data_IF_047451370380
#
_entry.id   IF_047451370380
#
_cell.length_a   1.000
_cell.length_b   1.000
_cell.length_c   1.000
_cell.angle_alpha   90.00
_cell.angle_beta   90.00
_cell.angle_gamma   90.00
#
_symmetry.space_group_name_H-M   'P 1'
#
loop_
_entity.id
_entity.type
_entity.pdbx_description
1 polymer ?
#
# COMPACT_ATOMS: atom_id res chain seq x y z
N UNK A 1 -63.29 -10.63 23.55
CA UNK A 1 -62.88 -9.83 25.28
C UNK A 1 -62.61 -8.60 24.85
N UNK A 2 -63.01 -8.04 26.09
CA UNK A 2 -62.51 -6.48 25.96
C UNK A 2 -61.67 -5.82 25.54
N UNK A 3 -61.28 -4.41 25.18
CA UNK A 3 -62.63 -3.62 24.70
C UNK A 3 -61.16 -2.29 24.70
N UNK A 4 -61.79 -1.16 24.26
CA UNK A 4 -60.83 0.01 23.58
C UNK A 4 -60.17 0.93 25.15
N UNK A 5 -59.59 1.83 25.08
CA UNK A 5 -59.54 2.78 25.69
C UNK A 5 -58.11 3.72 24.31
N UNK A 6 -58.38 5.21 24.98
CA UNK A 6 -57.55 6.06 23.62
C UNK A 6 -57.40 7.62 24.69
N UNK A 7 -56.92 8.57 24.45
CA UNK A 7 -56.28 9.79 24.29
C UNK A 7 -55.50 9.71 26.48
N UNK A 8 -54.74 10.81 26.42
CA UNK A 8 -54.39 12.06 25.86
C UNK A 8 -52.57 12.60 27.03
N UNK A 9 -52.57 13.51 26.54
CA UNK A 9 -51.42 14.36 26.87
C UNK A 9 -52.00 15.15 28.24
N UNK A 10 -51.01 15.11 29.79
CA UNK A 10 -50.52 16.23 29.79
C UNK A 10 -49.24 16.58 30.32
N UNK A 11 -48.55 17.57 30.12
CA UNK A 11 -46.90 18.11 30.77
C UNK A 11 -46.58 18.56 31.60
N UNK A 12 -45.65 18.65 32.33
CA UNK A 12 -44.96 19.64 32.84
C UNK A 12 -43.31 19.63 32.43
N UNK A 13 -42.82 20.68 32.55
CA UNK A 13 -41.33 21.03 32.34
C UNK A 13 -40.67 21.66 33.74
N UNK A 14 -39.00 20.74 33.49
CA UNK A 14 -38.12 21.83 34.68
C UNK A 14 -38.45 21.50 35.99
N UNK A 15 -37.45 20.29 36.03
CA UNK A 15 -37.06 20.71 38.03
C UNK A 15 -35.08 20.78 37.75
N UNK A 16 -34.65 21.56 38.57
CA UNK A 16 -32.93 21.69 37.97
C UNK A 16 -32.20 21.17 39.29
N UNK A 17 -31.27 20.59 39.56
CA UNK A 17 -30.27 20.77 40.07
C UNK A 17 -30.31 19.88 41.63
N UNK A 18 -29.56 18.52 42.44
CA UNK A 18 -28.44 18.79 42.87
C UNK A 18 -27.50 17.71 43.43
N UNK A 19 -26.98 17.16 43.54
CA UNK A 19 -25.91 16.15 44.03
C UNK A 19 -26.54 15.30 45.05
N UNK A 20 -25.88 13.76 44.96
CA UNK A 20 -25.04 13.25 46.06
C UNK A 20 -25.20 11.56 45.44
N UNK A 21 -24.31 11.18 46.37
CA UNK A 21 -23.52 9.86 46.77
C UNK A 21 -23.17 8.66 45.52
N UNK A 22 -21.79 8.35 46.05
CA UNK A 22 -21.22 7.25 45.16
C UNK A 22 -21.81 5.94 45.08
N UNK A 23 -21.59 5.45 44.17
CA UNK A 23 -21.78 3.49 44.23
C UNK A 23 -20.26 2.94 43.66
N UNK A 24 -20.21 2.39 44.20
CA UNK A 24 -18.44 1.95 43.94
C UNK A 24 -18.87 0.43 43.12
N UNK A 25 -18.47 0.39 42.19
CA UNK A 25 -18.51 -1.25 42.10
C UNK A 25 -17.29 -1.72 41.25
N UNK A 26 -17.04 -2.02 42.61
CA UNK A 26 -15.42 -3.42 42.41
C UNK A 26 -15.31 -4.42 41.38
N UNK A 27 -15.61 -4.22 40.61
CA UNK A 27 -15.58 -6.12 39.88
C UNK A 27 -13.95 -6.70 39.88
N UNK A 28 -13.77 -7.39 40.83
CA UNK A 28 -12.02 -7.67 40.62
C UNK A 28 -11.69 -9.22 40.00
N UNK A 29 -10.53 -8.98 38.94
CA UNK A 29 -9.90 -10.48 38.78
C UNK A 29 -10.71 -11.81 37.75
N UNK A 30 -10.32 -12.07 36.85
CA UNK A 30 -9.21 -13.09 36.48
C UNK A 30 -8.13 -13.41 35.56
N UNK A 31 -7.08 -13.46 35.77
CA UNK A 31 -6.19 -13.86 34.63
C UNK A 31 -6.06 -15.25 35.04
N UNK A 32 -5.83 -16.06 33.83
CA UNK A 32 -5.18 -17.26 33.68
C UNK A 32 -5.27 -17.80 32.53
N UNK A 33 -4.55 -18.53 31.92
CA UNK A 33 -3.98 -18.66 30.28
C UNK A 33 -4.15 -20.71 30.16
N UNK A 34 -3.64 -20.97 28.78
CA UNK A 34 -3.47 -21.98 27.72
C UNK A 34 -4.88 -23.13 27.76
N UNK A 35 -4.88 -23.74 26.63
CA UNK A 35 -4.60 -24.75 26.65
C UNK A 35 -5.38 -25.68 25.80
N UNK A 36 -5.78 -25.66 24.41
CA UNK A 36 -6.27 -27.27 23.79
C UNK A 36 -6.03 -26.76 22.73
N UNK A 37 -5.18 -27.86 22.18
CA UNK A 37 -4.41 -28.20 20.70
C UNK A 37 -5.14 -29.37 20.09
N UNK A 38 -6.30 -28.39 19.25
CA UNK A 38 -6.74 -29.31 18.51
C UNK A 38 -6.40 -29.45 17.08
N UNK A 39 -5.52 -30.12 16.70
CA UNK A 39 -5.37 -29.86 14.74
C UNK A 39 -6.08 -30.50 14.07
N UNK A 40 -6.21 -29.56 13.34
CA UNK A 40 -7.69 -29.40 12.45
C UNK A 40 -7.04 -28.94 10.97
N UNK A 41 -6.47 -30.14 10.88
CA UNK A 41 -5.65 -30.62 9.12
C UNK A 41 -6.98 -30.66 8.44
N UNK A 42 -7.47 -29.13 7.79
CA UNK A 42 -8.39 -29.16 6.55
C UNK A 42 -7.59 -28.47 5.69
N UNK A 43 -7.94 -29.28 4.21
CA UNK A 43 -7.21 -29.14 2.98
C UNK A 43 -7.42 -27.42 2.77
N UNK A 44 -6.18 -26.73 2.09
CA UNK A 44 -6.22 -25.57 0.72
C UNK A 44 -7.09 -25.89 0.13
N UNK A 45 -8.33 -25.18 -0.50
CA UNK A 45 -8.09 -24.74 -1.90
C UNK A 45 -7.89 -23.68 -2.96
N UNK A 46 -6.39 -23.81 -2.61
CA UNK A 46 -5.83 -22.99 -3.50
C UNK A 46 -6.23 -23.14 -4.80
N UNK A 47 -7.12 -21.78 -5.66
CA UNK A 47 -7.23 -21.79 -6.97
C UNK A 47 -5.59 -22.11 -7.48
N UNK A 48 -5.47 -22.06 -9.04
CA UNK A 48 -4.22 -22.59 -9.83
C UNK A 48 -3.87 -21.26 -10.44
N UNK A 49 -2.71 -20.90 -9.75
CA UNK A 49 -1.58 -19.83 -10.09
C UNK A 49 -0.94 -20.16 -11.45
N UNK A 50 -1.37 -19.21 -11.98
CA UNK A 50 -0.65 -19.08 -13.52
C UNK A 50 1.08 -18.86 -14.04
N UNK A 51 1.92 -19.44 -13.51
CA UNK A 51 3.10 -19.12 -13.87
C UNK A 51 3.35 -19.37 -14.91
N UNK A 52 3.65 -18.24 -15.72
CA UNK A 52 4.10 -18.59 -16.87
C UNK A 52 5.74 -18.67 -16.85
N UNK A 53 6.34 -19.78 -17.15
CA UNK A 53 8.07 -20.03 -16.87
C UNK A 53 7.93 -20.38 -18.83
N UNK A 54 9.22 -19.13 -18.99
CA UNK A 54 10.15 -19.15 -20.05
C UNK A 54 10.34 -20.32 -20.66
N UNK A 55 10.13 -21.08 -21.45
CA UNK A 55 10.81 -22.06 -21.72
C UNK A 55 12.64 -21.77 -22.35
N UNK A 56 13.60 -21.58 -21.77
CA UNK A 56 15.07 -21.71 -22.57
C UNK A 56 15.87 -23.17 -22.81
N UNK A 57 15.73 -23.57 -24.04
CA UNK A 57 16.54 -24.54 -24.26
C UNK A 57 17.75 -24.07 -25.50
N UNK A 58 18.63 -23.92 -25.14
CA UNK A 58 19.57 -24.61 -26.15
C UNK A 58 21.00 -24.93 -25.59
N UNK A 59 21.99 -26.06 -25.74
CA UNK A 59 23.09 -26.38 -25.22
C UNK A 59 23.61 -27.72 -26.44
N UNK A 60 25.11 -27.75 -26.00
CA UNK A 60 26.36 -27.63 -25.98
C UNK A 60 27.15 -27.04 -26.93
N UNK A 61 28.43 -26.80 -26.53
CA UNK A 61 29.81 -27.70 -26.35
C UNK A 61 30.66 -26.65 -26.31
N UNK A 62 32.21 -27.43 -25.63
CA UNK A 62 33.18 -27.28 -25.74
C UNK A 62 33.88 -28.40 -25.53
N UNK A 63 35.42 -28.54 -26.02
CA UNK A 63 36.54 -28.12 -25.78
C UNK A 63 37.60 -27.84 -26.99
N UNK A 64 38.90 -28.73 -26.21
CA UNK A 64 39.98 -27.35 -26.13
C UNK A 64 41.13 -27.26 -27.33
N UNK A 65 42.18 -26.92 -26.68
CA UNK A 65 43.82 -26.87 -27.35
C UNK A 65 44.04 -25.58 -27.96
N UNK A 66 45.00 -24.49 -28.58
CA UNK A 66 46.85 -25.01 -27.27
C UNK A 66 47.41 -24.11 -27.48
N UNK A 67 48.77 -23.85 -26.18
CA UNK A 67 49.58 -23.33 -26.27
C UNK A 67 50.57 -23.43 -27.69
N UNK A 68 51.66 -22.47 -27.73
CA UNK A 68 53.00 -22.58 -27.44
C UNK A 68 53.50 -21.30 -27.20
N UNK A 69 55.30 -21.85 -25.79
CA UNK A 69 56.35 -20.69 -25.52
C UNK A 69 56.82 -20.51 -26.61
N UNK A 70 57.35 -19.47 -26.64
CA UNK A 70 59.16 -19.29 -26.53
C UNK A 70 59.38 -17.89 -26.43
N UNK A 71 60.35 -17.70 -25.47
CA UNK A 71 61.20 -16.90 -25.72
C UNK A 71 62.34 -15.99 -26.54
N UNK A 72 61.87 -14.69 -26.62
CA UNK A 72 63.31 -14.01 -26.71
C UNK A 72 63.58 -12.68 -25.36
N UNK A 73 64.91 -12.86 -24.92
CA UNK A 73 65.75 -12.20 -24.28
C UNK A 73 66.08 -10.56 -25.08
N UNK A 74 65.76 -9.74 -25.17
CA UNK A 74 66.64 -8.16 -25.02
C UNK A 74 66.56 -7.30 -23.99
N UNK A 75 67.89 -7.65 -23.60
CA UNK A 75 68.27 -6.81 -22.14
C UNK A 75 68.96 -5.06 -22.96
N UNK A 76 68.04 -3.93 -22.99
CA UNK A 76 68.47 -2.78 -23.22
C UNK A 76 67.49 -1.51 -22.43
N UNK A 77 68.66 -1.11 -21.32
CA UNK A 77 68.51 -0.32 -20.93
C UNK A 77 68.66 1.13 -21.50
N UNK A 78 67.49 2.17 -21.80
CA UNK A 78 67.51 3.62 -22.19
C UNK A 78 66.84 4.32 -21.20
N UNK A 79 66.80 4.82 -20.27
CA UNK A 79 66.34 5.53 -19.19
C UNK A 79 66.24 7.05 -19.96
N UNK A 80 65.59 6.84 -20.79
CA UNK A 80 65.26 8.77 -21.43
C UNK A 80 63.80 8.48 -22.06
N UNK A 81 62.53 8.36 -21.48
CA UNK A 81 61.29 8.75 -21.72
C UNK A 81 60.64 9.24 -20.66
N UNK A 82 60.98 9.94 -19.94
CA UNK A 82 59.97 10.86 -18.80
C UNK A 82 59.67 12.26 -19.44
N UNK A 83 58.98 11.63 -20.63
CA UNK A 83 57.99 12.75 -20.82
C UNK A 83 56.90 12.57 -21.70
N UNK A 84 55.80 13.19 -21.02
CA UNK A 84 54.34 13.34 -22.04
C UNK A 84 53.72 12.46 -22.36
N UNK A 85 53.20 11.27 -21.23
CA UNK A 85 51.45 10.73 -21.01
C UNK A 85 50.79 11.11 -20.02
N UNK A 86 50.58 12.30 -20.01
CA UNK A 86 49.44 12.54 -19.51
C UNK A 86 47.97 12.04 -20.05
N UNK A 87 47.60 10.90 -19.74
CA UNK A 87 45.75 10.68 -20.33
C UNK A 87 45.28 11.34 -20.00
N UNK A 88 44.80 12.12 -21.45
CA UNK A 88 43.71 13.24 -20.76
C UNK A 88 42.42 12.57 -21.20
N UNK A 89 41.89 12.49 -20.24
CA UNK A 89 40.52 12.13 -19.49
C UNK A 89 39.26 12.61 -20.09
N UNK A 90 38.99 12.44 -21.72
CA UNK A 90 37.76 12.86 -21.94
C UNK A 90 36.58 12.26 -20.96
N UNK A 91 35.94 12.86 -20.65
CA UNK A 91 35.28 13.10 -19.80
C UNK A 91 34.05 13.69 -20.59
N UNK A 92 33.70 12.04 -21.55
CA UNK A 92 31.81 12.29 -22.05
C UNK A 92 31.00 11.76 -21.39
N UNK A 93 30.51 12.95 -21.07
CA UNK A 93 28.45 13.57 -20.54
C UNK A 93 28.00 13.27 -21.13
N UNK A 94 27.97 11.58 -20.93
CA UNK A 94 26.48 10.95 -21.57
C UNK A 94 25.35 11.68 -21.39
N UNK A 95 24.69 12.79 -22.05
CA UNK A 95 23.83 13.35 -21.24
C UNK A 95 22.14 12.21 -21.59
N UNK A 96 21.83 12.17 -19.57
CA UNK A 96 21.28 11.65 -19.52
C UNK A 96 19.39 12.01 -20.08
N UNK A 97 19.03 10.67 -20.95
CA UNK A 97 17.86 10.90 -21.43
C UNK A 97 16.39 12.11 -20.23
N UNK A 98 15.88 13.15 -20.87
CA UNK A 98 15.18 13.50 -19.92
C UNK A 98 13.98 12.87 -19.54
N UNK A 99 13.68 12.35 -18.26
CA UNK A 99 12.92 12.01 -17.49
C UNK A 99 11.32 12.06 -18.33
N UNK A 100 10.68 11.26 -19.47
CA UNK A 100 9.77 10.68 -19.97
C UNK A 100 8.66 11.38 -19.02
N UNK A 101 8.52 12.66 -19.82
CA UNK A 101 7.33 13.79 -19.65
C UNK A 101 6.07 12.85 -19.93
N UNK A 102 5.04 12.72 -19.46
CA UNK A 102 3.63 12.27 -18.89
C UNK A 102 2.91 12.68 -19.94
N UNK A 103 2.32 11.69 -20.72
CA UNK A 103 1.26 12.42 -21.65
C UNK A 103 0.03 13.03 -21.17
N UNK A 104 -0.99 13.78 -21.73
CA UNK A 104 -1.81 14.26 -21.05
C UNK A 104 -3.27 13.83 -20.91
N UNK A 105 -3.00 12.32 -20.83
CA UNK A 105 -3.82 11.14 -20.73
C UNK A 105 -3.33 11.09 -19.40
N UNK A 106 -2.83 11.46 -18.49
CA UNK A 106 -1.82 11.05 -17.20
C UNK A 106 -2.34 10.14 -16.28
N UNK A 107 -1.93 9.42 -16.09
CA UNK A 107 -2.17 8.14 -14.54
C UNK A 107 -1.84 8.33 -13.99
N UNK A 108 -2.97 9.32 -13.61
CA UNK A 108 -2.91 10.37 -11.98
C UNK A 108 -3.50 9.21 -10.87
N UNK A 109 -3.22 9.39 -9.94
CA UNK A 109 -3.90 9.51 -8.94
C UNK A 109 -5.22 9.55 -8.41
N UNK A 110 -6.47 9.46 -8.68
CA UNK A 110 -7.76 10.21 -7.83
C UNK A 110 -8.43 9.20 -7.19
N UNK A 111 -9.33 9.88 -6.09
CA UNK A 111 -10.25 9.39 -5.09
C UNK A 111 -11.63 8.71 -5.67
N UNK A 112 -11.48 8.53 -7.29
CA UNK A 112 -12.41 7.82 -8.39
C UNK A 112 -11.79 6.66 -8.83
N UNK A 113 -9.83 6.23 -9.04
CA UNK A 113 -9.54 5.21 -9.84
C UNK A 113 -8.06 6.11 -9.88
N UNK A 114 -7.34 5.48 -11.20
CA UNK A 114 -5.99 5.83 -11.73
C UNK A 114 -6.45 5.88 -13.31
N UNK A 115 -6.46 7.28 -13.38
CA UNK A 115 -5.80 7.48 -14.82
C UNK A 115 -7.12 7.41 -15.64
N UNK A 116 -7.25 6.50 -16.96
CA UNK A 116 -8.78 6.77 -17.12
C UNK A 116 -9.68 5.47 -16.47
N UNK A 117 -8.62 4.94 -15.34
CA UNK A 117 -10.00 3.57 -15.24
C UNK A 117 -10.57 4.11 -13.73
N UNK A 118 -11.80 4.02 -13.38
CA UNK A 118 -13.05 4.28 -12.93
C UNK A 118 -13.11 3.30 -11.52
N UNK A 119 -13.18 3.24 -10.27
CA UNK A 119 -14.07 2.44 -9.17
C UNK A 119 -15.65 2.02 -10.10
N UNK A 120 -15.48 0.73 -9.81
CA UNK A 120 -16.83 0.13 -10.54
C UNK A 120 -16.37 -0.33 -11.82
N UNK A 121 -15.48 -0.17 -12.65
CA UNK A 121 -14.77 -1.13 -14.12
C UNK A 121 -14.59 -2.10 -13.70
N UNK A 122 -14.86 -3.25 -14.90
CA UNK A 122 -14.51 -4.71 -14.77
C UNK A 122 -12.96 -4.53 -13.81
N UNK A 123 -12.64 -5.63 -13.32
CA UNK A 123 -11.19 -5.76 -12.52
C UNK A 123 -10.47 -6.34 -13.65
N UNK A 124 -10.46 -7.26 -14.30
CA UNK A 124 -9.81 -7.54 -15.40
C UNK A 124 -9.56 -6.95 -17.05
N UNK A 125 -10.73 -6.40 -17.14
CA UNK A 125 -10.42 -4.79 -18.00
C UNK A 125 -9.12 -4.39 -17.36
N UNK A 126 -9.32 -3.50 -16.16
CA UNK A 126 -8.69 -2.60 -15.99
C UNK A 126 -6.85 -2.61 -15.11
N UNK A 127 -7.05 -4.42 -15.25
CA UNK A 127 -5.79 -4.85 -15.07
C UNK A 127 -4.86 -4.95 -16.37
N UNK A 128 -5.79 -5.66 -17.67
CA UNK A 128 -5.67 -5.35 -19.18
C UNK A 128 -4.87 -4.00 -19.17
N UNK A 129 -5.58 -3.01 -19.34
CA UNK A 129 -5.07 -1.78 -19.49
C UNK A 129 -4.22 -0.93 -18.43
N UNK A 130 -3.73 -1.94 -17.40
CA UNK A 130 -2.46 -1.40 -16.53
C UNK A 130 -1.06 -2.17 -17.09
N UNK A 131 -1.22 -3.05 -17.85
CA UNK A 131 -0.90 -3.50 -18.06
C UNK A 131 0.21 -3.28 -19.42
N UNK A 132 -0.41 -2.96 -20.24
CA UNK A 132 -0.30 -1.83 -21.51
C UNK A 132 1.13 -0.65 -20.60
N UNK A 133 0.47 -0.44 -19.63
CA UNK A 133 1.39 0.63 -19.24
C UNK A 133 2.68 0.64 -18.12
N UNK A 134 2.34 -0.22 -17.34
CA UNK A 134 3.64 -0.72 -15.93
C UNK A 134 4.17 -2.00 -16.21
N UNK A 135 3.70 -2.83 -17.02
CA UNK A 135 3.90 -4.12 -17.80
C UNK A 135 3.24 -5.28 -16.94
N UNK A 136 3.42 -6.58 -16.89
CA UNK A 136 3.08 -7.50 -15.96
C UNK A 136 3.25 -7.40 -14.44
N UNK A 137 2.08 -7.32 -13.61
CA UNK A 137 1.74 -7.59 -11.78
C UNK A 137 2.98 -8.25 -11.82
N UNK A 138 3.46 -7.80 -10.01
CA UNK A 138 4.37 -8.44 -9.69
C UNK A 138 3.82 -9.58 -9.01
N UNK A 139 2.23 -9.22 -8.38
CA UNK A 139 1.45 -10.57 -7.52
C UNK A 139 0.17 -10.02 -8.41
N UNK A 140 -0.65 -11.07 -8.29
CA UNK A 140 -2.32 -10.68 -8.79
C UNK A 140 -2.86 -11.88 -7.97
N UNK A 141 -3.98 -11.38 -6.97
CA UNK A 141 -4.34 -12.50 -5.81
C UNK A 141 -5.71 -12.65 -5.59
N UNK A 142 -6.31 -13.12 -6.27
CA UNK A 142 -8.00 -13.52 -5.98
C UNK A 142 -8.03 -14.06 -4.53
N UNK A 143 -8.77 -13.71 -3.41
CA UNK A 143 -8.98 -14.36 -2.21
C UNK A 143 -10.72 -14.28 -2.20
N UNK A 144 -10.70 -15.08 -1.37
CA UNK A 144 -12.65 -15.57 -1.07
C UNK A 144 -12.75 -15.05 0.41
N UNK A 145 -13.16 -14.33 1.40
CA UNK A 145 -13.76 -13.90 2.75
C UNK A 145 -14.26 -14.76 3.23
N UNK A 146 -14.61 -15.07 4.94
CA UNK A 146 -15.27 -15.64 5.03
C UNK A 146 -16.16 -14.85 5.97
N UNK A 147 -17.73 -15.13 5.32
CA UNK A 147 -18.97 -14.42 5.88
C UNK A 147 -19.13 -14.69 7.48
N UNK A 148 -19.13 -13.54 8.18
CA UNK A 148 -19.56 -13.92 9.41
C UNK A 148 -21.50 -14.32 10.38
N UNK A 149 -21.94 -14.42 10.98
CA UNK A 149 -23.43 -14.46 11.29
C UNK A 149 -24.03 -13.61 11.09
N UNK A 150 -22.98 -11.91 11.23
CA UNK A 150 -23.86 -10.64 11.11
C UNK A 150 -24.29 -10.02 9.43
N UNK A 151 -23.18 -11.34 8.99
CA UNK A 151 -23.69 -10.67 6.89
C UNK A 151 -22.10 -10.10 6.70
N UNK A 152 -21.56 -9.53 7.61
CA UNK A 152 -19.78 -9.22 6.93
C UNK A 152 -18.66 -10.43 6.82
N UNK A 153 -17.96 -9.54 5.33
CA UNK A 153 -16.89 -10.36 5.10
C UNK A 153 -15.66 -10.18 5.90
N UNK A 154 -14.93 -11.19 6.42
CA UNK A 154 -13.50 -10.85 7.19
C UNK A 154 -12.41 -12.04 6.74
N UNK A 155 -11.24 -11.44 6.99
CA UNK A 155 -10.18 -12.43 7.03
C UNK A 155 -10.43 -13.03 8.05
N UNK A 156 -9.18 -14.28 7.75
CA UNK A 156 -8.77 -15.55 8.50
C UNK A 156 -8.23 -15.03 10.31
N UNK A 157 -7.32 -13.73 9.92
CA UNK A 157 -7.27 -13.12 11.54
C UNK A 157 -8.26 -12.40 12.11
N UNK A 158 -9.57 -11.81 11.35
CA UNK A 158 -10.49 -10.86 11.92
C UNK A 158 -9.74 -9.59 12.42
N UNK A 159 -8.63 -9.26 11.33
CA UNK A 159 -8.10 -8.21 11.28
C UNK A 159 -8.41 -6.79 10.33
N UNK A 160 -9.52 -7.52 9.60
CA UNK A 160 -10.04 -6.65 8.58
C UNK A 160 -11.40 -7.02 7.69
N UNK A 161 -12.56 -6.14 7.46
CA UNK A 161 -13.44 -6.28 7.08
C UNK A 161 -13.90 -5.97 5.46
N UNK A 162 -14.15 -6.17 4.44
CA UNK A 162 -14.48 -6.62 3.27
C UNK A 162 -15.36 -6.25 2.90
N UNK A 163 -16.33 -5.46 1.60
CA UNK A 163 -17.49 -5.34 1.15
C UNK A 163 -17.46 -6.53 0.32
N UNK A 164 -17.21 -7.69 0.08
CA UNK A 164 -17.96 -8.58 -0.84
C UNK A 164 -17.05 -9.67 -0.64
N UNK A 165 -17.44 -10.99 -1.18
CA UNK A 165 -17.41 -12.26 -0.55
C UNK A 165 -15.90 -12.56 -0.96
N UNK A 166 -15.85 -12.11 -2.42
CA UNK A 166 -13.95 -12.50 -3.27
C UNK A 166 -13.51 -10.67 -3.35
N UNK A 167 -12.40 -11.01 -3.36
CA UNK A 167 -11.20 -9.82 -3.29
C UNK A 167 -10.61 -10.02 -4.15
N UNK A 168 -9.55 -9.08 -4.93
CA UNK A 168 -8.61 -9.32 -6.30
C UNK A 168 -7.74 -8.16 -5.58
N UNK A 169 -6.43 -8.09 -5.19
CA UNK A 169 -4.80 -7.49 -5.08
C UNK A 169 -4.09 -7.64 -6.25
N UNK A 170 -3.93 -6.75 -6.68
CA UNK A 170 -3.16 -7.10 -7.81
C UNK A 170 -2.02 -5.60 -8.14
N UNK A 171 -0.66 -6.44 -7.81
CA UNK A 171 0.24 -4.97 -7.84
C UNK A 171 1.02 -4.68 -8.98
N UNK A 172 1.62 -3.90 -9.01
CA UNK A 172 2.75 -3.45 -10.29
C UNK A 172 3.89 -3.13 -9.05
N UNK A 173 5.04 -2.97 -10.50
CA UNK A 173 6.56 -2.91 -9.56
C UNK A 173 7.03 -1.43 -9.67
N UNK A 174 5.84 -0.70 -9.81
CA UNK A 174 6.15 0.53 -9.72
C UNK A 174 5.09 1.09 -8.46
N UNK A 175 4.65 0.14 -7.36
CA UNK A 175 4.26 0.41 -5.74
C UNK A 175 2.66 0.64 -6.12
N UNK A 176 2.41 0.59 -7.15
CA UNK A 176 1.06 0.38 -7.26
C UNK A 176 0.38 -0.77 -7.02
N UNK A 177 -0.42 -1.21 -6.28
CA UNK A 177 -1.57 -2.04 -6.01
C UNK A 177 -2.72 -1.55 -6.00
N UNK A 178 -4.03 -2.30 -7.25
CA UNK A 178 -5.23 -2.27 -7.08
C UNK A 178 -5.90 -3.26 -6.61
N UNK A 179 -7.08 -3.34 -6.08
CA UNK A 179 -7.67 -3.93 -5.43
C UNK A 179 -9.02 -3.77 -5.81
N UNK A 180 -9.75 -5.10 -5.92
CA UNK A 180 -11.32 -5.42 -6.44
C UNK A 180 -11.96 -6.17 -5.54
N UNK A 181 -13.51 -5.75 -5.23
CA UNK A 181 -14.34 -6.52 -4.93
C UNK A 181 -15.46 -7.56 -5.75
N UNK A 182 -16.23 -8.28 -5.00
CA UNK A 182 -17.54 -8.97 -5.73
C UNK A 182 -18.15 -9.97 -5.50
N UNK A 183 -19.35 -9.97 -5.64
CA UNK A 183 -20.04 -11.51 -5.03
C UNK A 183 -19.66 -12.75 -5.75
N UNK A 184 -19.13 -12.89 -6.85
CA UNK A 184 -18.52 -13.72 -7.69
C UNK A 184 -16.79 -13.78 -7.94
N UNK A 185 -15.78 -14.47 -8.13
CA UNK A 185 -14.64 -14.06 -8.91
C UNK A 185 -14.76 -13.91 -10.04
N UNK A 186 -15.78 -13.89 -11.22
CA UNK A 186 -16.10 -13.58 -11.96
C UNK A 186 -16.95 -11.79 -12.10
N UNK A 187 -17.23 -11.65 -11.53
CA UNK A 187 -17.66 -10.02 -11.33
C UNK A 187 -17.36 -9.20 -10.29
N UNK A 188 -15.37 -9.65 -9.72
CA UNK A 188 -14.92 -8.78 -9.32
C UNK A 188 -14.90 -7.14 -9.93
N UNK A 189 -15.15 -5.67 -9.33
CA UNK A 189 -15.09 -4.88 -9.74
C UNK A 189 -13.88 -4.21 -9.27
N UNK A 190 -13.02 -3.07 -9.94
CA UNK A 190 -12.07 -2.28 -9.13
C UNK A 190 -12.96 -1.29 -8.35
N UNK A 191 -12.61 -1.47 -7.31
CA UNK A 191 -12.76 -0.55 -5.78
C UNK A 191 -12.07 0.47 -4.93
N UNK A 192 -10.72 -0.09 -5.35
CA UNK A 192 -9.66 0.79 -4.54
C UNK A 192 -8.15 0.77 -5.21
N UNK A 193 -7.51 1.23 -4.59
CA UNK A 193 -6.25 1.25 -5.30
C UNK A 193 -5.10 2.08 -4.12
N UNK A 194 -4.31 1.75 -3.92
CA UNK A 194 -2.94 1.98 -2.90
C UNK A 194 -1.52 2.19 -3.61
N UNK A 195 -0.82 3.22 -3.68
CA UNK A 195 0.44 3.82 -3.97
C UNK A 195 0.97 3.58 -2.78
N UNK A 196 2.29 2.34 -2.85
CA UNK A 196 3.47 2.81 -1.56
C UNK A 196 4.54 2.16 -2.53
N UNK A 197 5.73 2.52 -1.50
CA UNK A 197 6.92 2.50 -2.09
C UNK A 197 7.92 3.68 -2.59
N UNK A 198 8.93 4.08 -2.09
CA UNK A 198 9.60 5.11 -2.28
C UNK A 198 10.14 5.30 -3.86
N UNK A 199 9.68 4.37 -4.78
CA UNK A 199 9.55 4.33 -6.12
C UNK A 199 8.52 4.92 -6.61
N UNK A 200 7.59 5.29 -5.93
CA UNK A 200 6.13 5.91 -6.43
C UNK A 200 6.21 6.96 -7.40
N UNK A 201 6.57 6.49 -8.98
CA UNK A 201 6.08 7.35 -10.07
C UNK A 201 4.82 7.77 -10.08
N UNK A 202 3.83 7.89 -9.65
CA UNK A 202 2.45 8.19 -9.71
C UNK A 202 2.15 9.31 -8.75
N UNK A 203 1.15 10.14 -9.20
CA UNK A 203 1.12 11.54 -8.66
C UNK A 203 -0.23 11.75 -8.41
N UNK A 204 -0.60 12.77 -7.78
CA UNK A 204 -2.48 12.71 -7.82
C UNK A 204 -2.06 13.78 -9.00
N UNK A 205 -3.44 14.80 -9.27
CA UNK A 205 -3.32 16.11 -10.43
C UNK A 205 -3.12 16.93 -10.08
N UNK A 206 -3.13 17.21 -8.73
CA UNK A 206 -2.23 18.05 -8.04
C UNK A 206 -0.80 18.35 -7.80
N UNK A 207 -0.28 17.00 -7.72
CA UNK A 207 1.56 16.70 -7.71
C UNK A 207 1.75 16.06 -6.54
N UNK A 208 0.64 15.87 -5.50
CA UNK A 208 1.14 14.86 -4.16
C UNK A 208 0.98 13.60 -4.80
N UNK A 209 2.61 12.67 -4.41
CA UNK A 209 2.49 12.01 -4.23
C UNK A 209 3.54 10.63 -2.97
N UNK A 210 3.81 9.86 -3.29
CA UNK A 210 4.90 9.54 -2.26
C UNK A 210 6.25 9.56 -2.32
N UNK A 211 6.76 9.74 -0.72
CA UNK A 211 8.07 11.04 -0.62
C UNK A 211 7.53 12.41 -0.72
N UNK A 212 6.58 12.63 -1.01
CA UNK A 212 6.00 14.41 -0.46
C UNK A 212 6.24 14.53 1.06
N UNK A 213 6.17 15.90 1.09
CA UNK A 213 6.34 16.45 2.64
C UNK A 213 5.03 17.30 2.67
N UNK A 214 4.90 16.97 3.99
CA UNK A 214 2.93 17.72 4.19
C UNK A 214 3.60 19.01 4.02
N UNK A 215 4.25 20.11 4.41
CA UNK A 215 4.63 21.26 4.46
C UNK A 215 4.15 22.04 3.03
N UNK A 216 4.44 20.83 1.89
CA UNK A 216 4.11 21.18 0.47
C UNK A 216 2.50 21.01 -0.02
N UNK A 217 1.54 20.68 1.10
CA UNK A 217 0.41 20.59 0.72
C UNK A 217 -0.36 20.93 1.90
N UNK A 218 -0.19 21.80 2.97
CA UNK A 218 -0.52 21.91 4.34
C UNK A 218 -1.89 22.46 4.55
N UNK A 219 -2.07 22.72 3.54
CA UNK A 219 -3.63 23.45 3.03
C UNK A 219 -4.91 22.29 2.98
N UNK A 220 -3.98 21.20 2.27
CA UNK A 220 -5.14 19.84 1.90
C UNK A 220 -5.04 18.70 2.38
N UNK A 221 -3.73 18.62 3.05
CA UNK A 221 -3.81 17.47 3.99
C UNK A 221 -3.98 17.68 5.46
N UNK A 222 -4.43 16.76 5.95
CA UNK A 222 -5.06 16.60 6.91
C UNK A 222 -4.03 15.50 7.68
N UNK A 223 -3.35 16.11 9.22
CA UNK A 223 -2.74 14.35 9.91
C UNK A 223 -3.33 13.84 11.22
N UNK A 224 -3.16 12.80 11.32
CA UNK A 224 -3.86 12.44 12.76
C UNK A 224 -2.67 12.80 14.01
N UNK A 225 -2.95 13.59 14.92
CA UNK A 225 -1.59 13.63 15.70
C UNK A 225 -1.11 12.85 16.87
N UNK A 226 -2.00 11.74 16.76
CA UNK A 226 -1.72 10.19 17.76
C UNK A 226 -1.55 9.63 16.26
N UNK A 227 -0.19 8.64 16.46
CA UNK A 227 -0.41 7.25 15.55
C UNK A 227 0.34 6.21 15.99
N UNK A 228 1.14 5.49 16.15
CA UNK A 228 2.30 4.28 16.21
C UNK A 228 3.84 4.42 16.24
N UNK A 229 4.37 5.27 17.19
CA UNK A 229 5.60 6.22 17.08
C UNK A 229 5.97 6.88 15.78
N UNK A 230 6.79 6.32 15.02
CA UNK A 230 7.31 7.84 13.35
C UNK A 230 6.46 7.24 12.90
N UNK A 231 5.19 6.40 13.16
CA UNK A 231 3.57 6.70 12.08
C UNK A 231 2.55 7.23 12.37
N UNK A 232 1.82 7.39 11.49
CA UNK A 232 0.26 8.07 11.41
C UNK A 232 -0.41 8.42 10.02
N UNK A 233 -1.63 8.01 10.74
CA UNK A 233 -2.42 7.99 9.35
C UNK A 233 -2.67 9.60 8.80
N UNK A 234 -3.28 10.35 7.57
CA UNK A 234 -3.82 11.37 7.27
C UNK A 234 -5.11 11.23 6.23
N UNK A 235 -5.47 11.98 5.76
CA UNK A 235 -6.45 12.41 4.59
C UNK A 235 -5.71 13.50 3.71
N UNK A 236 -6.05 13.43 2.10
CA UNK A 236 -6.01 14.39 1.12
C UNK A 236 -7.24 14.07 0.32
N UNK A 237 -8.27 15.38 0.18
CA UNK A 237 -9.17 15.18 -0.93
C UNK A 237 -10.24 14.21 -0.84
N UNK A 238 -9.96 13.62 0.32
CA UNK A 238 -10.85 12.35 0.01
C UNK A 238 -10.00 10.56 -0.43
N UNK A 239 -8.61 11.16 -0.33
CA UNK A 239 -7.48 10.13 -0.10
C UNK A 239 -7.23 9.74 0.94
N UNK A 240 -7.05 8.50 1.44
CA UNK A 240 -6.03 7.80 2.70
C UNK A 240 -4.78 8.06 2.49
N UNK A 241 -3.84 9.20 3.46
CA UNK A 241 -2.56 9.05 3.55
C UNK A 241 -2.17 7.84 4.99
N UNK A 242 -0.37 7.63 4.68
CA UNK A 242 0.34 6.85 5.68
C UNK A 242 1.18 7.95 5.66
N UNK A 243 1.95 7.96 6.68
CA UNK A 243 2.45 8.94 6.69
C UNK A 243 3.91 9.01 7.81
N UNK A 244 4.94 9.37 7.38
CA UNK A 244 6.34 9.00 8.46
C UNK A 244 6.80 10.51 8.91
N UNK A 245 6.99 10.53 10.46
CA UNK A 245 7.78 11.29 10.79
C UNK A 245 9.24 11.31 10.76
N UNK A 246 9.82 12.44 10.44
CA UNK A 246 11.35 12.19 10.53
C UNK A 246 12.25 12.90 11.75
N UNK A 247 11.50 13.73 12.56
CA UNK A 247 11.50 14.29 13.91
C UNK A 247 11.05 13.07 14.75
N UNK A 248 10.33 14.03 16.06
CA UNK A 248 9.36 13.38 17.08
C UNK A 248 8.76 12.45 16.16
N UNK A 249 8.19 11.66 16.94
CA UNK A 249 6.86 10.79 17.33
C UNK A 249 5.75 11.65 17.30
N UNK A 250 4.53 10.66 16.54
CA UNK A 250 3.18 10.94 17.12
C UNK A 250 2.31 10.08 17.96
N UNK A 251 3.04 10.98 19.27
CA UNK A 251 2.33 10.15 20.47
C UNK A 251 1.30 11.09 21.55
N UNK A 252 0.80 11.82 20.71
CA UNK A 252 0.12 13.20 21.82
C UNK A 252 -1.42 13.31 20.56
N UNK A 253 -2.92 13.20 21.28
CA UNK A 253 -3.74 12.79 20.51
C UNK A 253 -4.16 14.79 20.03
N UNK A 254 -3.70 15.50 21.18
CA UNK A 254 -4.32 16.92 20.95
C UNK A 254 -3.31 17.69 19.93
N UNK A 255 -1.90 17.18 19.54
CA UNK A 255 -0.95 17.84 18.68
C UNK A 255 -0.37 17.25 18.05
N UNK A 256 0.98 17.29 16.80
CA UNK A 256 1.48 17.09 16.12
C UNK A 256 2.95 18.00 17.17
N UNK A 257 3.89 17.50 17.47
CA UNK A 257 5.14 17.76 17.90
C UNK A 257 6.31 17.96 16.51
N UNK A 258 6.36 17.22 15.59
CA UNK A 258 7.24 17.36 14.54
C UNK A 258 7.04 18.48 13.92
N UNK A 259 8.03 18.73 12.79
CA UNK A 259 7.21 19.85 11.89
C UNK A 259 6.65 19.19 10.77
N UNK A 260 5.85 20.45 10.19
CA UNK A 260 5.37 19.75 8.77
C UNK A 260 6.34 19.18 7.69
N UNK A 261 7.38 19.86 8.03
CA UNK A 261 9.17 19.50 6.51
C UNK A 261 8.95 18.02 7.05
N UNK A 262 9.23 17.66 8.57
CA UNK A 262 10.03 16.37 8.48
C UNK A 262 9.03 15.74 8.22
N UNK A 263 7.66 15.45 7.88
CA UNK A 263 6.27 14.26 7.90
C UNK A 263 6.71 14.32 6.58
N UNK A 264 6.64 13.16 5.74
CA UNK A 264 6.37 12.53 4.92
C UNK A 264 5.55 11.31 3.97
N UNK A 265 4.83 11.76 3.28
CA UNK A 265 3.84 10.38 2.70
C UNK A 265 4.56 9.26 2.49
N UNK A 266 4.11 8.01 2.91
CA UNK A 266 4.46 7.05 2.50
C UNK A 266 3.85 6.42 2.23
N UNK A 267 2.76 6.49 1.97
CA UNK A 267 1.52 5.24 1.53
C UNK A 267 0.04 6.43 0.86
N UNK A 268 -0.23 6.24 -0.22
CA UNK A 268 -1.55 7.00 -0.28
C UNK A 268 -2.27 6.17 -0.88
N UNK A 269 -3.60 5.92 -0.64
CA UNK A 269 -4.52 4.82 -0.84
C UNK A 269 -6.36 5.54 -1.10
N UNK A 270 -7.13 4.90 -2.18
CA UNK A 270 -8.81 5.59 -2.51
C UNK A 270 -9.40 4.39 -2.63
N UNK A 271 -10.37 4.68 -2.61
CA UNK A 271 -11.82 3.69 -3.05
C UNK A 271 -11.81 2.38 -1.30
N UNK A 272 -12.69 1.69 -1.13
CA UNK A 272 -12.92 0.75 0.32
C UNK A 272 -13.33 -0.48 -0.42
N UNK A 273 -12.29 -1.20 0.08
CA UNK A 273 -12.21 -2.92 -0.16
C UNK A 273 -11.96 -3.49 1.08
N UNK A 274 -11.05 -2.65 2.05
CA UNK A 274 -10.77 -3.29 3.51
C UNK A 274 -10.99 -2.51 4.32
N UNK A 275 -11.87 -2.17 5.78
CA UNK A 275 -11.41 -1.62 6.70
C UNK A 275 -10.92 -2.14 7.82
N UNK A 276 -10.01 -1.87 8.32
CA UNK A 276 -9.23 -2.20 10.03
C UNK A 276 -10.50 -2.41 10.72
N UNK A 277 -10.64 -3.49 11.25
CA UNK A 277 -11.36 -4.16 12.31
C UNK A 277 -10.62 -3.33 13.58
N UNK A 278 -9.29 -3.01 13.95
CA UNK A 278 -8.43 -2.14 14.74
C UNK A 278 -8.30 -1.09 14.50
N UNK A 279 -8.02 0.01 15.58
CA UNK A 279 -7.51 1.51 14.99
C UNK A 279 -6.16 1.18 14.34
N UNK A 280 -5.70 2.30 13.80
CA UNK A 280 -3.98 2.34 13.40
C UNK A 280 -3.37 2.02 14.27
N UNK A 281 -3.07 1.33 15.44
CA UNK A 281 -2.29 0.61 16.24
C UNK A 281 -2.76 -0.92 16.89
#
# INVERSE_FOLDING_TARGET
>A
MIGQRVCESDGVTVGRASNIALATVMLAGLIAACGSSGSFSIAEESMPTTSLASVSENSTTTPPVSLPDTSERNDIDTSQRVAERSPDVTTTTVSVPPAPVARKDALYLSRFGVGSQRFGNDMSDVISSLIDVFGLPQTDVMRRFRETDDGAFIDRNADYEFVDVFGRETCFSVGLCIEGAGETDDTVVFTGWTQRESSGMLITESGLGVGSRWLAFATDIDVEPIGCGMYSTGSYRNMRLEVRSLGEPFDDAEKIATSAGDIVVISVSAGDVRSSLHPAC
#
